data_IF_193214754879
#
_entry.id   IF_193214754879
#
_cell.length_a   1.000
_cell.length_b   1.000
_cell.length_c   1.000
_cell.angle_alpha   90.00
_cell.angle_beta   90.00
_cell.angle_gamma   90.00
#
_symmetry.space_group_name_H-M   'P 1'
#
loop_
_entity.id
_entity.type
_entity.pdbx_description
1 polymer ?
#
# COMPACT_ATOMS: atom_id res chain seq x y z
N UNK A 1 12.04 14.44 10.20
CA UNK A 1 11.05 15.12 10.76
C UNK A 1 9.46 14.98 11.35
N UNK A 2 8.87 14.12 10.30
CA UNK A 2 7.55 13.30 10.29
C UNK A 2 7.63 11.92 11.16
N UNK A 3 8.28 11.30 10.70
CA UNK A 3 8.17 9.97 11.29
C UNK A 3 7.72 9.46 12.69
N UNK A 4 8.51 9.94 13.75
CA UNK A 4 8.84 9.89 15.13
C UNK A 4 7.57 10.72 15.71
N UNK A 5 6.88 11.01 15.17
CA UNK A 5 5.46 11.66 15.78
C UNK A 5 4.38 10.66 15.54
N UNK A 6 4.82 10.24 14.39
CA UNK A 6 3.52 8.78 14.30
C UNK A 6 3.30 7.79 15.55
N UNK A 7 4.67 7.49 15.34
CA UNK A 7 5.20 6.55 16.31
C UNK A 7 4.95 6.61 17.42
N UNK A 8 4.96 8.14 18.19
CA UNK A 8 4.85 8.54 19.60
C UNK A 8 3.18 8.10 19.68
N UNK A 9 2.02 8.87 18.96
CA UNK A 9 0.95 9.52 18.81
C UNK A 9 -0.15 7.44 18.61
N UNK A 10 0.64 6.77 18.08
CA UNK A 10 0.46 5.72 17.54
C UNK A 10 0.03 4.76 19.29
N UNK A 11 1.51 5.02 19.86
CA UNK A 11 1.42 3.82 21.16
C UNK A 11 0.48 4.88 22.08
N UNK A 12 0.48 6.19 22.10
CA UNK A 12 -0.44 6.72 23.26
C UNK A 12 -2.25 6.06 23.14
N UNK A 13 -2.63 6.06 21.67
CA UNK A 13 -3.87 5.62 21.82
C UNK A 13 -4.35 4.61 22.46
N UNK A 14 -3.82 3.60 22.30
CA UNK A 14 -4.26 2.46 23.68
C UNK A 14 -4.71 2.92 25.48
N UNK A 15 -3.08 3.77 25.70
CA UNK A 15 -2.99 4.55 26.77
C UNK A 15 -4.34 5.33 26.80
N UNK A 16 -4.83 6.51 26.17
CA UNK A 16 -6.17 7.14 25.96
C UNK A 16 -7.22 6.55 25.75
N UNK A 17 -7.74 4.76 25.62
CA UNK A 17 -8.55 3.88 25.62
C UNK A 17 -8.55 3.82 27.24
N UNK A 18 -7.53 3.47 27.74
CA UNK A 18 -7.39 2.49 29.36
C UNK A 18 -8.08 3.59 30.04
N UNK A 19 -7.12 5.32 29.61
CA UNK A 19 -7.77 6.36 30.72
C UNK A 19 -9.00 6.73 30.54
N UNK A 20 -9.69 6.66 28.97
CA UNK A 20 -10.71 6.89 28.95
C UNK A 20 -12.09 5.72 29.32
N UNK A 21 -11.81 4.44 30.02
CA UNK A 21 -12.36 3.63 30.10
C UNK A 21 -12.46 3.36 32.05
N UNK A 22 -11.10 4.14 32.44
CA UNK A 22 -11.01 4.66 33.57
C UNK A 22 -11.61 5.40 34.09
N UNK A 23 -11.99 6.52 33.74
CA UNK A 23 -12.61 7.72 34.22
C UNK A 23 -14.21 7.83 33.76
N UNK A 24 -14.46 6.70 32.93
CA UNK A 24 -15.80 6.21 32.54
C UNK A 24 -16.72 5.48 33.95
N UNK A 25 -15.04 4.83 34.40
CA UNK A 25 -15.90 3.51 35.57
C UNK A 25 -15.85 4.72 37.13
N UNK A 26 -14.56 5.70 37.16
CA UNK A 26 -15.12 6.26 37.96
C UNK A 26 -16.28 7.13 38.16
N UNK A 27 -16.85 7.65 36.83
CA UNK A 27 -17.79 8.48 37.03
C UNK A 27 -17.94 10.28 36.95
N UNK A 28 -16.66 10.28 36.94
CA UNK A 28 -15.76 11.65 36.83
C UNK A 28 -16.32 12.37 35.55
N UNK A 29 -17.70 13.31 35.43
CA UNK A 29 -18.00 13.69 33.78
C UNK A 29 -16.51 14.48 33.17
N UNK A 30 -16.15 15.14 34.14
CA UNK A 30 -15.08 16.52 33.74
C UNK A 30 -14.06 15.70 32.99
N UNK A 31 -13.37 14.42 33.88
CA UNK A 31 -11.86 13.91 33.38
C UNK A 31 -12.71 12.73 32.24
N UNK A 32 -13.95 12.59 32.13
CA UNK A 32 -14.20 11.84 31.06
C UNK A 32 -14.39 12.65 29.27
N UNK A 33 -14.97 14.27 29.92
CA UNK A 33 -14.69 14.75 28.48
C UNK A 33 -13.49 14.78 27.65
N UNK A 34 -12.39 14.94 28.93
CA UNK A 34 -10.96 15.66 29.09
C UNK A 34 -10.02 13.90 28.16
N UNK A 35 -10.60 12.91 28.34
CA UNK A 35 -10.47 11.84 28.40
C UNK A 35 -10.46 11.79 26.61
N UNK A 36 -11.91 12.20 26.81
CA UNK A 36 -12.53 11.69 25.34
C UNK A 36 -11.77 12.73 24.23
N UNK A 37 -11.68 13.48 24.41
CA UNK A 37 -10.84 14.72 23.42
C UNK A 37 -9.70 14.27 23.07
N UNK A 38 -8.78 13.72 24.58
CA UNK A 38 -7.59 13.52 24.15
C UNK A 38 -7.39 12.55 23.13
N UNK A 39 -8.56 11.29 23.16
CA UNK A 39 -8.69 10.32 22.15
C UNK A 39 -8.91 10.40 21.00
N UNK A 40 -9.80 11.45 20.43
CA UNK A 40 -10.07 12.04 19.60
C UNK A 40 -8.70 12.77 18.85
N UNK A 41 -7.85 13.48 19.34
CA UNK A 41 -7.07 14.39 19.11
C UNK A 41 -5.61 13.36 18.91
N UNK A 42 -5.44 12.39 19.49
CA UNK A 42 -4.59 11.17 19.41
C UNK A 42 -5.03 10.49 17.80
N UNK A 43 -6.29 9.86 17.46
CA UNK A 43 -6.56 9.31 16.14
C UNK A 43 -7.04 10.32 15.29
N UNK A 44 -6.88 11.20 15.56
CA UNK A 44 -6.87 12.48 14.16
C UNK A 44 -5.47 12.94 13.98
N UNK A 45 -4.82 13.01 14.89
CA UNK A 45 -3.32 13.18 14.43
C UNK A 45 -2.56 11.77 13.46
N UNK A 46 -2.83 10.69 14.12
CA UNK A 46 -2.45 9.32 13.27
C UNK A 46 -2.85 9.29 12.06
N UNK A 47 -4.04 9.55 11.95
CA UNK A 47 -5.06 9.70 10.51
C UNK A 47 -4.28 10.75 9.81
N UNK A 48 -3.74 11.94 10.12
CA UNK A 48 -3.24 13.08 9.66
C UNK A 48 -2.28 12.94 9.28
N UNK A 49 -0.85 12.37 10.07
CA UNK A 49 0.05 11.87 9.86
C UNK A 49 0.34 10.57 8.49
N UNK A 50 -0.40 9.54 8.74
CA UNK A 50 -0.26 8.83 7.74
C UNK A 50 -1.25 9.25 6.17
N UNK A 51 -2.29 9.87 6.38
CA UNK A 51 -2.15 10.37 5.25
C UNK A 51 -1.17 11.34 4.21
N UNK A 52 -0.27 12.25 5.30
CA UNK A 52 0.73 12.91 4.67
C UNK A 52 1.40 11.88 4.13
N UNK A 53 2.06 10.97 4.86
CA UNK A 53 2.73 9.88 4.37
C UNK A 53 2.63 9.53 2.33
N UNK A 54 0.95 8.98 2.76
CA UNK A 54 0.93 8.62 1.52
C UNK A 54 0.69 9.57 0.14
N UNK A 55 0.44 10.99 0.36
CA UNK A 55 0.58 11.92 -0.43
C UNK A 55 2.01 11.84 -0.50
N UNK A 56 2.93 11.87 0.81
CA UNK A 56 4.26 12.31 0.00
C UNK A 56 4.92 11.06 -0.96
N UNK A 57 4.00 9.89 -1.33
CA UNK A 57 4.35 8.92 -2.37
C UNK A 57 4.18 9.38 -3.60
N UNK A 58 3.29 10.14 -3.93
CA UNK A 58 2.54 10.89 -5.14
C UNK A 58 3.28 12.49 -5.24
N UNK A 59 4.50 13.01 -4.50
CA UNK A 59 5.01 14.23 -4.85
C UNK A 59 5.33 14.41 -6.54
N UNK A 60 6.32 13.22 -6.59
CA UNK A 60 7.19 13.27 -7.95
C UNK A 60 6.67 12.30 -8.51
N UNK A 61 5.86 12.48 -9.53
CA UNK A 61 5.44 11.76 -10.54
C UNK A 61 6.40 11.31 -12.02
N UNK A 62 7.89 11.58 -11.66
CA UNK A 62 8.50 10.62 -12.01
C UNK A 62 9.31 9.08 -11.68
N UNK A 63 8.97 9.23 -9.88
CA UNK A 63 9.24 8.05 -9.12
C UNK A 63 8.28 7.40 -9.26
N UNK A 64 8.37 6.49 -10.39
CA UNK A 64 6.94 5.49 -10.50
C UNK A 64 7.40 4.01 -9.35
N UNK A 65 8.34 3.68 -8.67
CA UNK A 65 8.39 3.13 -7.46
C UNK A 65 8.20 3.45 -6.59
N UNK A 66 8.26 4.77 -6.18
CA UNK A 66 7.71 5.74 -4.71
C UNK A 66 6.27 5.76 -4.88
N UNK A 67 5.62 6.03 -5.93
CA UNK A 67 3.98 5.42 -6.66
C UNK A 67 3.36 4.23 -6.03
N UNK A 68 4.34 3.46 -6.42
CA UNK A 68 4.25 2.08 -6.43
C UNK A 68 3.87 1.44 -4.17
N UNK A 69 5.00 2.03 -3.93
CA UNK A 69 4.95 1.89 -2.19
C UNK A 69 3.49 3.01 -1.94
N UNK A 70 3.01 3.80 -2.63
CA UNK A 70 2.29 4.86 -2.22
C UNK A 70 0.62 3.93 -2.38
N UNK A 71 0.76 2.95 -3.27
CA UNK A 71 0.03 1.93 -3.70
C UNK A 71 -0.72 1.15 -2.72
N UNK A 72 0.53 0.47 -2.69
CA UNK A 72 0.73 -0.57 -1.92
C UNK A 72 0.10 -0.15 -0.51
N UNK A 73 0.90 0.67 0.10
CA UNK A 73 0.13 1.57 1.43
C UNK A 73 -1.75 1.87 1.66
N UNK A 74 -2.15 1.79 0.52
CA UNK A 74 -3.41 2.19 0.25
C UNK A 74 -4.13 0.72 1.08
N UNK A 75 -3.92 0.02 -0.38
CA UNK A 75 -3.89 -1.21 -0.67
C UNK A 75 -3.77 -2.36 0.35
N UNK A 76 -3.09 -2.19 1.52
CA UNK A 76 -2.44 -3.14 2.22
C UNK A 76 -2.05 -4.00 1.17
N UNK A 77 -1.84 -4.34 0.30
CA UNK A 77 -1.12 -5.14 -0.62
C UNK A 77 0.21 -5.51 0.30
N UNK A 78 0.44 -7.22 0.23
CA UNK A 78 1.14 -7.62 0.76
C UNK A 78 2.02 -8.57 -0.32
N UNK A 79 3.23 -8.53 -0.39
CA UNK A 79 4.24 -8.94 -1.46
C UNK A 79 4.62 -10.30 -1.39
N UNK A 80 3.72 -10.87 -0.72
CA UNK A 80 3.69 -12.20 0.04
C UNK A 80 3.11 -13.02 -1.39
N UNK A 81 3.95 -13.63 -2.54
CA UNK A 81 3.48 -14.31 -3.33
C UNK A 81 2.24 -15.02 -2.77
N UNK A 82 0.96 -14.93 -3.58
CA UNK A 82 0.17 -16.15 -3.22
C UNK A 82 1.22 -17.20 -3.87
N UNK A 83 0.56 -18.55 -3.18
CA UNK A 83 1.63 -19.73 -3.81
C UNK A 83 0.63 -19.92 -4.66
N UNK A 84 1.16 -19.64 -6.17
CA UNK A 84 0.53 -19.58 -7.42
C UNK A 84 0.83 -21.31 -7.76
N UNK A 85 0.03 -21.67 -8.13
CA UNK A 85 0.68 -23.18 -8.53
C UNK A 85 1.41 -22.78 -9.47
N UNK A 86 2.34 -23.07 -9.72
CA UNK A 86 3.52 -22.68 -10.83
C UNK A 86 3.59 -24.08 -11.30
N UNK A 87 2.83 -23.92 -12.37
CA UNK A 87 2.83 -25.37 -13.64
C UNK A 87 4.05 -25.31 -13.94
N UNK A 88 4.68 -26.08 -14.03
CA UNK A 88 6.72 -25.96 -14.13
C UNK A 88 6.74 -26.25 -15.53
N UNK A 89 5.91 -26.62 -16.21
CA UNK A 89 5.73 -26.56 -18.38
C UNK A 89 5.07 -25.04 -18.38
N UNK A 90 4.68 -24.10 -17.95
CA UNK A 90 4.49 -22.79 -18.47
C UNK A 90 5.47 -22.16 -19.15
N UNK A 91 6.75 -21.73 -18.48
CA UNK A 91 7.83 -21.02 -19.12
C UNK A 91 8.23 -21.85 -20.64
N UNK A 92 8.05 -22.92 -20.68
CA UNK A 92 8.28 -23.44 -22.00
C UNK A 92 6.97 -22.94 -22.53
N UNK A 93 6.02 -23.41 -22.57
CA UNK A 93 4.80 -23.10 -23.25
C UNK A 93 4.50 -21.23 -23.53
N UNK A 94 5.01 -20.37 -22.66
CA UNK A 94 5.04 -19.33 -23.27
C UNK A 94 6.17 -18.96 -24.09
N UNK A 95 7.33 -19.76 -24.30
CA UNK A 95 8.60 -19.53 -25.28
C UNK A 95 8.46 -20.38 -26.29
N UNK A 96 7.03 -21.28 -26.34
CA UNK A 96 6.90 -22.35 -27.77
C UNK A 96 5.90 -20.44 -28.75
N UNK A 97 5.04 -20.17 -27.58
CA UNK A 97 3.99 -19.39 -28.40
C UNK A 97 4.91 -17.72 -28.40
N UNK A 98 5.71 -17.32 -27.97
CA UNK A 98 6.61 -16.12 -28.77
C UNK A 98 7.22 -16.54 -30.01
N UNK A 99 8.21 -17.85 -30.09
CA UNK A 99 8.63 -18.17 -30.84
C UNK A 99 7.89 -18.45 -31.84
N UNK A 100 6.68 -18.83 -31.90
CA UNK A 100 5.81 -19.17 -33.15
C UNK A 100 5.56 -17.52 -33.60
N UNK A 101 4.90 -16.51 -33.03
CA UNK A 101 4.28 -15.26 -32.77
C UNK A 101 6.50 -14.70 -33.78
N UNK A 102 7.22 -14.80 -33.60
CA UNK A 102 8.57 -14.00 -33.98
C UNK A 102 8.63 -14.99 -35.58
N UNK A 103 8.38 -16.26 -35.84
CA UNK A 103 8.91 -16.96 -36.72
C UNK A 103 7.41 -16.53 -37.32
N UNK A 104 5.80 -16.35 -37.58
CA UNK A 104 5.09 -15.82 -38.40
C UNK A 104 5.09 -14.30 -38.52
N UNK A 105 5.64 -13.50 -37.98
CA UNK A 105 6.17 -11.90 -38.18
C UNK A 105 6.94 -12.04 -39.45
N UNK A 106 8.15 -12.81 -39.12
CA UNK A 106 9.50 -13.47 -40.15
C UNK A 106 8.81 -13.57 -41.44
N UNK A 107 7.58 -14.77 -41.43
CA UNK A 107 7.35 -14.50 -42.32
C UNK A 107 6.43 -14.19 -43.71
N UNK A 108 5.50 -13.42 -42.79
CA UNK A 108 4.93 -12.40 -43.32
C UNK A 108 5.68 -11.04 -43.88
N UNK A 109 7.07 -10.77 -43.09
CA UNK A 109 7.86 -10.15 -43.60
C UNK A 109 8.89 -10.28 -44.93
N UNK A 110 9.11 -11.56 -45.36
CA UNK A 110 9.41 -12.15 -46.14
C UNK A 110 8.92 -12.13 -47.24
N UNK A 111 7.68 -12.26 -47.08
CA UNK A 111 6.62 -12.78 -48.30
C UNK A 111 6.42 -11.39 -49.21
N UNK A 112 6.37 -10.28 -48.24
CA UNK A 112 6.01 -9.27 -49.00
C UNK A 112 7.41 -8.42 -50.16
N UNK A 113 8.24 -9.10 -49.83
CA UNK A 113 9.38 -8.80 -50.60
C UNK A 113 9.46 -9.89 -52.00
N UNK A 114 8.84 -10.23 -52.40
CA UNK A 114 8.94 -11.48 -53.21
C UNK A 114 7.93 -11.64 -54.30
N UNK A 115 7.08 -10.28 -54.31
CA UNK A 115 5.58 -9.99 -55.54
C UNK A 115 6.33 -8.65 -55.85
N UNK A 116 6.90 -8.17 -56.31
CA UNK A 116 7.24 -6.89 -57.54
C UNK A 116 7.60 -7.51 -58.98
#
# INVERSE_FOLDING_TARGET
MFGDKNRASLREIPLCKKSRDSTFRAGDKAALRTARAKLSRAIREVKRTHGQRIHGHFQDSRDSWCMWQGIQAITNYKTTPSACDSDASLPDALNDFYAQLTSTLRFCAVVQHRTT
#
